data_IF_733897828911
#
_entry.id   IF_733897828911
#
_cell.length_a   1.000
_cell.length_b   1.000
_cell.length_c   1.000
_cell.angle_alpha   90.00
_cell.angle_beta   90.00
_cell.angle_gamma   90.00
#
_symmetry.space_group_name_H-M   'P 1'
#
loop_
_entity.id
_entity.type
_entity.pdbx_description
1 polymer ?
#
# COMPACT_ATOMS: atom_id res chain seq x y z
N UNK A 1 -5.47 20.26 8.22
CA UNK A 1 -6.12 19.03 6.73
C UNK A 1 -4.74 19.44 5.91
N UNK A 2 -4.56 20.88 5.21
CA UNK A 2 -3.84 20.86 3.76
C UNK A 2 -2.33 20.39 4.47
N UNK A 3 -1.75 21.00 4.90
CA UNK A 3 -0.70 19.83 5.60
C UNK A 3 -0.42 19.00 5.39
N UNK A 4 -1.19 17.76 6.01
CA UNK A 4 -1.36 16.67 6.06
C UNK A 4 -0.90 16.07 4.86
N UNK A 5 -1.88 16.48 3.54
CA UNK A 5 -2.38 16.47 2.20
C UNK A 5 -0.44 16.37 1.81
N UNK A 6 -0.09 18.04 1.99
CA UNK A 6 0.82 18.29 1.30
C UNK A 6 2.06 17.38 1.97
N UNK A 7 2.22 17.03 2.71
CA UNK A 7 2.94 15.64 3.32
C UNK A 7 2.61 14.47 2.94
N UNK A 8 1.51 13.85 2.40
CA UNK A 8 1.30 13.26 2.45
C UNK A 8 1.61 12.50 0.46
N UNK A 9 1.35 13.80 -0.13
CA UNK A 9 1.99 13.80 -1.67
C UNK A 9 3.23 14.03 -2.00
N UNK A 10 4.05 14.12 -0.74
CA UNK A 10 6.00 14.59 -0.94
C UNK A 10 6.28 13.61 -1.59
N UNK A 11 6.91 13.62 -2.40
CA UNK A 11 7.42 12.38 -3.51
C UNK A 11 8.54 11.50 -2.55
N UNK A 12 8.99 11.90 -1.53
CA UNK A 12 10.05 10.60 -0.31
C UNK A 12 9.13 9.61 0.21
N UNK A 13 7.37 10.02 0.95
CA UNK A 13 6.39 9.74 1.21
C UNK A 13 5.90 9.09 0.15
N UNK A 14 5.29 8.96 -1.06
CA UNK A 14 4.92 8.26 -2.20
C UNK A 14 5.71 7.17 -2.37
N UNK A 15 7.29 7.76 -2.68
CA UNK A 15 8.05 6.40 -3.47
C UNK A 15 8.11 5.42 -2.27
N UNK A 16 8.54 6.07 -0.91
CA UNK A 16 8.40 4.93 0.57
C UNK A 16 6.98 3.92 0.21
N UNK A 17 6.13 4.69 0.04
CA UNK A 17 4.62 4.16 0.03
C UNK A 17 4.58 3.06 -0.94
N UNK A 18 5.07 3.67 -1.97
CA UNK A 18 4.62 2.29 -3.77
C UNK A 18 5.80 1.52 -3.20
N UNK A 19 7.54 1.65 -2.95
CA UNK A 19 7.60 0.62 -2.82
C UNK A 19 7.52 -0.45 -1.14
N UNK A 20 6.73 0.04 -0.39
CA UNK A 20 6.57 -0.60 0.78
C UNK A 20 5.21 -1.66 0.13
N UNK A 21 4.27 -1.24 -0.45
CA UNK A 21 3.30 -1.62 -0.90
C UNK A 21 3.67 -2.60 -2.16
N UNK A 22 4.31 -2.52 -3.13
CA UNK A 22 5.05 -3.07 -4.18
C UNK A 22 5.47 -4.72 -3.16
N UNK A 23 6.49 -4.54 -2.43
CA UNK A 23 6.91 -5.42 -2.21
C UNK A 23 6.62 -6.46 -1.20
N UNK A 24 5.45 -5.93 -0.02
CA UNK A 24 4.69 -6.28 0.80
C UNK A 24 3.46 -7.13 0.28
N UNK A 25 2.63 -6.38 -0.96
CA UNK A 25 1.80 -6.74 -1.61
C UNK A 25 1.53 -7.69 -2.28
N UNK A 26 3.20 -7.79 -3.03
CA UNK A 26 3.60 -9.23 -3.85
C UNK A 26 3.58 -10.33 -3.02
N UNK A 27 3.96 -10.52 -2.37
CA UNK A 27 4.30 -11.42 -0.76
C UNK A 27 2.91 -11.69 -0.66
N UNK A 28 2.02 -11.09 -0.11
CA UNK A 28 0.71 -11.06 0.71
C UNK A 28 -0.17 -12.00 -0.99
N UNK A 29 0.13 -11.33 -1.95
CA UNK A 29 -0.49 -12.02 -3.40
C UNK A 29 0.01 -13.63 -3.49
N UNK A 30 1.29 -13.60 -3.24
CA UNK A 30 1.45 -14.95 -3.71
C UNK A 30 1.20 -15.97 -2.43
N UNK A 31 1.29 -15.37 -1.37
CA UNK A 31 0.84 -16.38 -0.08
C UNK A 31 -1.12 -16.59 -0.17
N UNK A 32 -1.97 -15.37 -0.52
CA UNK A 32 -3.44 -15.35 -0.36
C UNK A 32 -3.98 -15.83 -1.59
N UNK A 33 -3.48 -15.42 -2.75
CA UNK A 33 -3.91 -15.90 -4.11
C UNK A 33 -3.01 -16.17 -5.01
N UNK A 34 -1.68 -16.71 -4.35
CA UNK A 34 -1.12 -17.53 -5.42
C UNK A 34 -1.81 -19.02 -6.11
N UNK A 35 -2.87 -19.93 -5.51
CA UNK A 35 -3.16 -20.83 -5.85
C UNK A 35 -4.52 -20.41 -6.36
N UNK A 36 -4.95 -19.21 -6.49
CA UNK A 36 -5.80 -19.12 -7.86
C UNK A 36 -5.51 -18.45 -8.97
N UNK A 37 -4.15 -17.80 -9.01
CA UNK A 37 -3.43 -17.20 -10.29
C UNK A 37 -3.05 -18.36 -10.82
N UNK A 38 -2.19 -19.15 -10.72
CA UNK A 38 -1.08 -20.63 -10.67
C UNK A 38 -2.76 -21.37 -11.42
N UNK A 39 -3.75 -21.15 -10.91
CA UNK A 39 -4.84 -22.59 -11.47
C UNK A 39 -6.05 -21.63 -12.23
N UNK A 40 -5.28 -20.15 -12.97
CA UNK A 40 -6.33 -19.54 -13.90
C UNK A 40 -7.58 -19.35 -13.45
N UNK A 41 -7.82 -19.20 -12.18
CA UNK A 41 -9.26 -19.35 -12.12
C UNK A 41 -9.71 -17.64 -11.11
N UNK A 42 -9.11 -16.94 -11.80
CA UNK A 42 -9.19 -15.25 -11.74
C UNK A 42 -10.15 -14.81 -11.62
N UNK A 43 -11.39 -14.67 -10.97
CA UNK A 43 -12.70 -13.77 -11.29
C UNK A 43 -12.49 -12.68 -10.51
N UNK A 44 -13.46 -11.65 -10.67
CA UNK A 44 -13.81 -9.69 -10.41
C UNK A 44 -12.97 -9.76 -9.31
N UNK A 45 -14.00 -10.74 -8.07
CA UNK A 45 -13.92 -10.97 -6.60
C UNK A 45 -12.15 -10.86 -6.26
N UNK A 46 -11.30 -11.73 -7.02
CA UNK A 46 -9.79 -11.60 -6.79
C UNK A 46 -9.13 -10.38 -7.04
N UNK A 47 -9.58 -9.95 -8.47
CA UNK A 47 -8.76 -8.75 -8.99
C UNK A 47 -9.00 -7.49 -7.87
N UNK A 48 -10.63 -7.37 -7.01
CA UNK A 48 -10.65 -6.43 -5.66
C UNK A 48 -10.03 -6.95 -4.97
N UNK A 49 -9.56 -8.20 -4.82
CA UNK A 49 -8.66 -8.34 -3.25
C UNK A 49 -7.20 -8.13 -3.33
N UNK A 50 -7.17 -8.35 -4.64
CA UNK A 50 -5.20 -8.05 -5.45
C UNK A 50 -4.90 -6.50 -4.59
N UNK A 51 -5.99 -5.40 -5.54
CA UNK A 51 -5.85 -4.08 -5.48
C UNK A 51 -6.47 -3.77 -3.98
N UNK A 52 -7.01 -4.30 -3.27
CA UNK A 52 -6.89 -3.90 -1.53
C UNK A 52 -5.79 -4.60 -1.17
N UNK A 53 -5.01 -5.51 -1.39
CA UNK A 53 -3.56 -5.88 -0.99
C UNK A 53 -2.21 -5.00 -1.47
N UNK A 54 -2.54 -4.28 -2.05
CA UNK A 54 -1.88 -3.56 -2.76
C UNK A 54 -2.23 -2.02 -1.85
N UNK A 55 -3.43 -1.35 -1.86
CA UNK A 55 -3.47 -0.26 -1.56
C UNK A 55 -3.65 0.07 0.10
N UNK A 56 -3.84 -1.47 0.84
CA UNK A 56 -3.31 -1.12 2.17
C UNK A 56 -2.40 -1.16 2.73
N UNK A 57 -0.91 -1.89 2.65
CA UNK A 57 0.11 -1.34 2.88
C UNK A 57 0.50 -0.06 2.31
N UNK A 58 0.04 0.58 1.25
CA UNK A 58 0.48 1.79 1.00
C UNK A 58 0.07 2.83 1.70
N UNK A 59 -1.36 2.60 2.28
CA UNK A 59 -2.07 3.57 3.15
C UNK A 59 -1.20 3.96 4.24
N UNK A 60 -0.95 2.44 4.91
CA UNK A 60 -0.38 2.40 6.20
C UNK A 60 0.84 2.91 6.34
N UNK A 61 1.63 2.89 4.96
CA UNK A 61 2.95 3.42 4.76
C UNK A 61 3.13 4.97 5.06
N UNK A 62 1.93 5.79 4.19
CA UNK A 62 1.87 7.02 4.07
C UNK A 62 1.38 7.78 5.28
N UNK A 63 0.20 6.90 5.93
CA UNK A 63 -0.39 7.45 7.33
C UNK A 63 0.69 7.83 8.19
N UNK A 64 1.46 6.75 8.62
CA UNK A 64 3.07 6.67 9.23
C UNK A 64 3.84 7.69 9.40
N UNK A 65 4.33 7.43 8.03
CA UNK A 65 5.23 8.59 7.47
C UNK A 65 5.04 9.83 8.18
N UNK A 66 3.65 10.08 6.85
CA UNK A 66 3.01 11.53 7.81
C UNK A 66 3.01 11.82 9.45
N UNK A 67 2.08 10.79 10.26
CA UNK A 67 2.37 11.15 11.62
C UNK A 67 3.65 11.35 12.25
N UNK A 68 4.79 10.44 11.79
CA UNK A 68 6.25 10.65 12.31
C UNK A 68 6.57 12.04 12.08
N UNK A 69 6.83 12.62 10.52
CA UNK A 69 7.01 14.24 10.45
C UNK A 69 6.22 14.87 10.84
N UNK A 70 5.02 15.13 11.86
CA UNK A 70 4.47 15.65 12.29
C UNK A 70 4.67 15.74 13.60
N UNK A 71 5.14 14.39 14.23
CA UNK A 71 5.39 14.13 15.69
C UNK A 71 6.69 15.37 16.09
N UNK A 72 8.03 15.09 14.96
CA UNK A 72 8.76 15.52 15.09
C UNK A 72 9.13 17.05 14.59
N UNK A 73 7.77 17.79 13.90
CA UNK A 73 7.76 19.21 14.48
C UNK A 73 6.77 20.30 15.22
N UNK A 74 6.56 19.44 15.85
CA UNK A 74 5.65 19.36 17.37
C UNK A 74 6.58 20.08 18.43
#
# INVERSE_FOLDING_TARGET
MRDWIRLATKRSIVVRGVICSSIVGTILIAINQGDVIWNGNLEIRHAAKIGLTYMVPYIVSTVSSVGALRNVSQ
#
